data_IF_513031691143
#
_entry.id   IF_513031691143
#
_cell.length_a   1.000
_cell.length_b   1.000
_cell.length_c   1.000
_cell.angle_alpha   90.00
_cell.angle_beta   90.00
_cell.angle_gamma   90.00
#
_symmetry.space_group_name_H-M   'P 1'
#
loop_
_entity.id
_entity.type
_entity.pdbx_description
1 polymer ?
#
# COMPACT_ATOMS: atom_id res chain seq x y z
N UNK A 1 -3.13 6.38 -13.37
CA UNK A 1 -2.65 5.54 -12.49
C UNK A 1 -3.71 5.74 -11.34
N UNK A 2 -3.91 5.15 -10.59
CA UNK A 2 -4.40 4.94 -9.36
C UNK A 2 -3.81 4.52 -7.93
N UNK A 3 -3.67 4.43 -6.39
CA UNK A 3 -3.01 4.17 -5.39
C UNK A 3 -3.83 3.80 -4.71
N UNK A 4 -3.23 2.70 -3.40
CA UNK A 4 -4.29 2.16 -2.61
C UNK A 4 -3.29 2.05 -1.25
N UNK A 5 -3.20 2.52 -0.54
CA UNK A 5 -2.67 1.98 1.00
C UNK A 5 -3.78 0.57 1.70
N UNK A 6 -2.56 -0.14 2.15
CA UNK A 6 -3.59 -1.17 2.59
C UNK A 6 -3.24 -0.95 3.85
N UNK A 7 -3.38 -0.55 4.85
CA UNK A 7 -3.61 -0.40 6.43
C UNK A 7 -4.85 -1.01 7.48
N UNK A 8 -5.06 -2.41 7.14
CA UNK A 8 -5.94 -2.86 7.89
C UNK A 8 -5.52 -3.99 8.86
N UNK A 9 -4.19 -4.00 8.70
CA UNK A 9 -3.58 -4.82 9.23
C UNK A 9 -3.54 -5.31 10.93
N UNK A 10 -3.65 -6.27 11.63
CA UNK A 10 -4.13 -6.28 13.47
C UNK A 10 -3.05 -6.00 13.46
N UNK A 11 -1.59 -5.61 13.68
CA UNK A 11 -0.53 -4.87 14.21
C UNK A 11 0.03 -5.51 15.30
N UNK A 12 -0.47 -6.78 15.40
CA UNK A 12 -0.69 -7.61 17.18
C UNK A 12 1.14 -7.66 17.82
N UNK A 13 1.97 -7.74 16.70
CA UNK A 13 3.53 -7.68 17.42
C UNK A 13 3.68 -6.42 17.86
N UNK A 14 3.11 -5.50 17.23
CA UNK A 14 3.76 -3.97 17.64
C UNK A 14 3.18 -3.38 18.79
N UNK A 15 1.94 -3.73 19.43
CA UNK A 15 1.22 -3.81 20.62
C UNK A 15 0.60 -2.11 19.97
N UNK A 16 0.55 -1.71 19.02
CA UNK A 16 -0.36 -0.29 18.46
C UNK A 16 -0.73 -0.66 17.02
N UNK A 17 -1.24 0.41 15.96
CA UNK A 17 -1.94 0.37 14.88
C UNK A 17 -0.55 0.60 14.17
N UNK A 18 -0.04 0.31 13.38
CA UNK A 18 1.44 0.17 12.52
C UNK A 18 1.12 1.51 11.54
N UNK A 19 -0.29 1.92 11.27
CA UNK A 19 -0.80 3.32 10.71
C UNK A 19 -0.43 3.93 11.63
N UNK A 20 -0.50 4.38 12.65
CA UNK A 20 -0.25 5.75 13.74
C UNK A 20 1.29 5.75 14.26
N UNK A 21 2.04 4.51 14.08
CA UNK A 21 3.10 4.94 14.73
C UNK A 21 4.23 6.21 14.19
N UNK A 22 4.16 6.36 15.20
CA UNK A 22 5.50 7.41 14.87
C UNK A 22 6.90 7.25 14.03
N UNK A 23 6.94 7.93 13.02
CA UNK A 23 7.90 7.50 11.93
C UNK A 23 8.04 9.17 11.21
N UNK A 24 10.01 8.91 11.62
CA UNK A 24 10.19 10.65 11.28
C UNK A 24 9.25 11.68 11.90
N UNK A 25 8.68 11.66 12.82
CA UNK A 25 8.21 12.85 13.54
C UNK A 25 6.31 13.24 13.17
N UNK A 26 5.67 11.98 12.49
CA UNK A 26 5.00 12.05 11.95
C UNK A 26 3.62 10.71 11.85
N UNK A 27 2.72 10.24 12.13
CA UNK A 27 1.87 9.18 11.97
C UNK A 27 2.92 8.38 10.59
N UNK A 28 3.15 6.95 10.14
CA UNK A 28 3.29 6.52 9.68
C UNK A 28 2.23 6.30 8.09
N UNK A 29 0.99 6.15 8.42
CA UNK A 29 0.16 6.72 7.83
C UNK A 29 0.14 7.84 6.85
N UNK A 30 0.62 8.90 7.41
CA UNK A 30 0.77 10.10 7.23
C UNK A 30 1.64 10.32 5.96
N UNK A 31 2.88 10.14 6.84
CA UNK A 31 4.24 10.35 5.75
C UNK A 31 4.12 9.39 4.27
N UNK A 32 3.33 8.34 4.08
CA UNK A 32 3.17 7.53 3.17
C UNK A 32 1.95 8.51 1.88
N UNK A 33 1.17 9.02 2.14
CA UNK A 33 0.29 9.75 1.67
C UNK A 33 0.84 10.46 0.94
N UNK A 34 1.33 11.60 2.03
CA UNK A 34 2.48 13.25 1.81
C UNK A 34 3.17 12.89 0.52
N UNK A 35 3.99 11.76 0.77
CA UNK A 35 4.63 11.47 0.23
C UNK A 35 4.34 10.83 -1.88
N UNK A 36 2.99 9.71 -1.14
CA UNK A 36 2.81 9.75 -2.78
C UNK A 36 2.03 11.13 -3.31
N UNK A 37 1.23 11.78 -2.89
CA UNK A 37 0.86 13.19 -3.21
C UNK A 37 1.82 14.06 -3.74
N UNK A 38 2.70 14.01 -3.34
CA UNK A 38 4.16 14.93 -4.10
C UNK A 38 4.80 14.39 -5.30
N UNK A 39 4.54 12.85 -5.49
CA UNK A 39 4.24 12.54 -7.34
C UNK A 39 3.31 12.40 -7.64
N UNK A 40 1.98 13.32 -7.31
CA UNK A 40 0.96 13.42 -8.10
C UNK A 40 -0.31 12.55 -7.86
N UNK A 41 -0.19 11.41 -6.96
CA UNK A 41 -1.26 10.48 -6.66
C UNK A 41 -2.12 10.84 -5.74
N UNK A 42 -3.11 10.08 -5.60
CA UNK A 42 -4.32 10.99 -5.15
C UNK A 42 -4.76 8.94 -4.42
N UNK A 43 -3.97 8.61 -3.19
CA UNK A 43 -4.27 7.77 -2.82
C UNK A 43 -5.63 7.28 -1.80
N UNK A 44 -6.10 5.91 -2.49
CA UNK A 44 -7.23 5.37 -1.38
C UNK A 44 -6.47 4.67 -0.06
N UNK A 45 -6.93 5.27 0.80
CA UNK A 45 -6.85 4.23 2.49
C UNK A 45 -7.49 3.22 2.90
N UNK A 46 -6.87 2.22 2.73
CA UNK A 46 -8.03 1.15 3.52
C UNK A 46 -7.49 0.19 4.09
N UNK A 47 -8.70 0.87 5.74
CA UNK A 47 -7.99 0.19 7.42
C UNK A 47 -9.33 0.06 7.82
N UNK A 48 -9.04 -0.63 8.74
CA UNK A 48 -9.79 -1.38 9.68
C UNK A 48 -10.80 -0.18 10.76
N UNK A 49 -12.03 -1.35 10.97
CA UNK A 49 -13.12 -0.31 11.90
C UNK A 49 -12.58 0.15 13.07
N UNK A 50 -11.52 -0.82 13.58
CA UNK A 50 -11.41 -0.23 15.01
C UNK A 50 -10.11 0.86 15.43
N UNK A 51 -9.95 1.53 14.04
CA UNK A 51 -8.98 2.79 13.88
C UNK A 51 -8.99 3.52 12.99
N UNK A 52 -10.09 3.93 12.09
CA UNK A 52 -10.53 4.59 11.36
C UNK A 52 -10.81 6.19 12.18
N UNK A 53 -11.13 6.26 13.00
CA UNK A 53 -11.09 7.80 13.89
C UNK A 53 -9.62 7.99 13.84
N UNK A 54 -8.84 7.38 14.57
CA UNK A 54 -7.40 8.16 14.47
C UNK A 54 -6.99 8.39 13.46
N UNK A 55 -6.89 7.30 12.06
CA UNK A 55 -6.80 7.43 10.57
C UNK A 55 -7.27 8.55 10.05
N UNK A 56 -8.58 8.81 10.56
CA UNK A 56 -9.31 10.12 9.69
C UNK A 56 -8.77 11.80 10.44
N UNK A 57 -8.18 11.47 11.70
CA UNK A 57 -7.43 12.57 12.33
C UNK A 57 -6.26 12.52 11.62
N UNK A 58 -5.31 11.75 11.16
CA UNK A 58 -4.24 12.00 10.61
C UNK A 58 -4.32 12.44 9.32
N UNK A 59 -5.26 12.14 8.75
CA UNK A 59 -5.55 12.00 7.26
C UNK A 59 -6.73 13.40 6.98
N UNK A 60 -6.72 14.50 7.36
CA UNK A 60 -8.11 15.17 6.99
C UNK A 60 -8.26 15.43 5.79
N UNK A 61 -9.65 15.43 5.04
CA UNK A 61 -10.25 15.29 3.91
C UNK A 61 -9.14 14.37 2.76
N UNK A 62 -8.73 13.35 2.86
CA UNK A 62 -8.30 12.81 2.23
C UNK A 62 -9.41 11.13 2.11
N UNK A 63 -9.46 10.23 1.25
CA UNK A 63 -10.54 9.23 0.93
C UNK A 63 -9.81 7.96 1.93
N UNK A 64 -10.55 7.58 3.06
CA UNK A 64 -9.93 6.29 3.59
C UNK A 64 -11.64 5.81 3.54
N UNK A 65 -11.44 4.15 3.72
CA UNK A 65 -12.18 3.42 3.08
C UNK A 65 -11.92 2.58 4.27
N UNK A 66 -13.06 1.54 4.84
CA UNK A 66 -13.19 0.41 6.22
C UNK A 66 -12.96 -0.76 5.13
N UNK A 67 -12.21 -1.90 5.09
CA UNK A 67 -12.31 -3.00 5.50
C UNK A 67 -13.20 -3.54 6.54
N UNK A 68 -14.17 -4.46 6.85
CA UNK A 68 -15.45 -4.83 7.57
C UNK A 68 -14.88 -6.42 7.58
N UNK A 69 -13.64 -7.13 7.13
CA UNK A 69 -13.57 -7.96 7.29
C UNK A 69 -11.87 -8.23 6.62
N UNK A 70 -11.06 -7.59 7.70
CA UNK A 70 -9.51 -7.91 7.39
C UNK A 70 -8.78 -9.11 7.35
N UNK A 71 -10.04 -9.76 8.23
CA UNK A 71 -9.17 -11.56 8.14
C UNK A 71 -9.38 -12.42 6.79
N UNK A 72 -10.17 -11.32 6.19
CA UNK A 72 -10.07 -12.44 4.47
C UNK A 72 -8.98 -12.33 3.85
N UNK A 73 -7.71 -11.63 4.28
CA UNK A 73 -6.86 -11.43 3.56
C UNK A 73 -5.91 -9.90 2.81
N UNK A 74 -4.92 -10.02 2.04
CA UNK A 74 -4.71 -8.65 1.51
C UNK A 74 -5.68 -8.50 0.00
N UNK A 75 -5.86 -9.57 -0.46
CA UNK A 75 -6.75 -9.43 -1.36
C UNK A 75 -8.44 -8.85 -1.52
N UNK A 76 -9.02 -9.35 -0.17
CA UNK A 76 -10.35 -8.38 0.38
C UNK A 76 -10.13 -7.25 0.64
N UNK A 77 -8.82 -7.00 1.09
CA UNK A 77 -8.59 -5.45 1.59
C UNK A 77 -8.37 -4.39 0.38
N UNK A 78 -7.82 -5.19 -0.44
CA UNK A 78 -7.71 -4.77 -2.26
C UNK A 78 -8.92 -4.05 -2.41
N UNK A 79 -9.97 -5.06 -2.77
CA UNK A 79 -10.99 -5.23 -3.27
C UNK A 79 -11.82 -4.02 -2.29
N UNK A 80 -11.27 -3.81 -1.57
CA UNK A 80 -12.47 -2.80 -0.45
C UNK A 80 -11.85 -1.49 -1.37
N UNK A 81 -10.59 -0.91 -1.75
CA UNK A 81 -10.14 0.05 -2.18
C UNK A 81 -10.35 0.18 -3.71
N UNK A 82 -10.59 -0.76 -4.18
CA UNK A 82 -11.29 -0.76 -5.77
C UNK A 82 -12.29 -0.31 -5.98
N UNK A 83 -13.11 -1.05 -4.84
CA UNK A 83 -14.89 -0.58 -5.40
C UNK A 83 -15.02 0.94 -5.10
N UNK A 84 -14.09 1.66 -4.07
CA UNK A 84 -14.37 2.86 -3.83
C UNK A 84 -13.96 3.59 -5.01
N UNK A 85 -12.67 3.31 -5.55
CA UNK A 85 -11.94 4.14 -6.72
C UNK A 85 -12.99 3.79 -8.30
N UNK A 86 -13.52 3.09 -8.36
CA UNK A 86 -14.24 2.35 -9.29
C UNK A 86 -16.14 3.23 -8.85
N UNK A 87 -16.62 3.53 -7.50
CA UNK A 87 -18.02 4.53 -7.32
C UNK A 87 -17.37 5.73 -7.83
N UNK A 88 -16.67 6.61 -7.12
CA UNK A 88 -16.08 7.72 -7.34
C UNK A 88 -15.66 8.64 -8.09
N UNK A 89 -15.43 7.85 -9.66
CA UNK A 89 -14.77 8.37 -10.97
C UNK A 89 -14.95 7.37 -12.42
N UNK A 90 -16.21 7.31 -11.81
CA UNK A 90 -17.65 7.13 -13.25
C UNK A 90 -16.92 5.92 -14.36
N UNK A 91 -16.93 4.57 -13.73
CA UNK A 91 -17.04 3.47 -14.15
C UNK A 91 -15.56 2.81 -14.61
N UNK A 92 -15.93 1.82 -15.77
CA UNK A 92 -15.20 0.47 -15.93
C UNK A 92 -13.68 1.28 -16.39
N UNK A 93 -13.48 1.95 -16.50
CA UNK A 93 -12.13 2.72 -17.17
C UNK A 93 -10.73 1.43 -16.55
N UNK A 94 -10.02 0.92 -17.56
CA UNK A 94 -8.99 0.57 -16.88
C UNK A 94 -8.15 1.21 -16.81
N UNK A 95 -7.47 0.75 -15.67
CA UNK A 95 -6.48 1.40 -14.74
C UNK A 95 -5.04 0.77 -14.43
N UNK A 96 -4.11 0.97 -14.49
CA UNK A 96 -2.73 0.49 -13.40
C UNK A 96 -3.27 1.11 -11.75
N UNK A 97 -2.58 0.26 -11.11
CA UNK A 97 -2.81 0.40 -9.72
C UNK A 97 -1.51 0.47 -9.01
N UNK A 98 -0.82 1.30 -8.35
CA UNK A 98 0.04 1.16 -7.19
C UNK A 98 -0.61 0.59 -6.04
N UNK A 99 -0.04 -0.78 -5.02
CA UNK A 99 -0.39 -0.96 -4.14
C UNK A 99 0.97 -0.50 -2.78
N UNK A 100 0.61 -0.34 -1.76
CA UNK A 100 1.15 0.40 -0.73
C UNK A 100 0.86 -0.12 0.53
N UNK A 101 1.94 -1.27 1.02
CA UNK A 101 1.09 -1.76 2.13
C UNK A 101 2.04 -0.31 3.24
N UNK A 102 0.99 -0.31 4.34
CA UNK A 102 1.89 0.82 5.31
C UNK A 102 3.21 0.66 6.09
N UNK A 103 3.01 -0.91 6.44
CA UNK A 103 4.11 -1.53 6.78
C UNK A 103 5.64 -1.51 6.02
N UNK A 104 5.49 -0.99 4.99
CA UNK A 104 6.83 -0.66 4.05
C UNK A 104 7.15 0.32 3.29
N UNK A 105 7.43 1.17 4.31
CA UNK A 105 7.90 2.65 4.15
C UNK A 105 9.41 2.54 3.14
N UNK A 106 10.30 1.83 3.38
CA UNK A 106 11.38 1.82 2.96
C UNK A 106 11.94 2.21 1.47
N UNK A 107 10.96 2.55 0.55
CA UNK A 107 11.32 2.75 -1.05
C UNK A 107 11.78 4.28 -1.57
N UNK A 108 12.51 4.35 -2.24
CA UNK A 108 12.78 5.48 -2.58
C UNK A 108 12.07 6.70 -3.51
N UNK A 109 12.17 7.55 -4.07
CA UNK A 109 12.09 8.47 -5.01
C UNK A 109 12.21 8.28 -5.71
N UNK A 110 13.33 7.73 -6.33
CA UNK A 110 13.52 7.36 -7.59
C UNK A 110 12.78 6.11 -7.71
N UNK A 111 12.83 5.21 -6.70
CA UNK A 111 12.13 3.86 -6.88
C UNK A 111 10.69 4.22 -7.52
N UNK A 112 9.88 4.50 -6.19
CA UNK A 112 8.70 5.31 -7.09
C UNK A 112 8.35 5.69 -8.07
N UNK A 113 9.15 6.59 -8.78
CA UNK A 113 9.28 7.07 -10.09
C UNK A 113 9.46 6.69 -11.09
N UNK A 114 10.65 5.11 -10.92
CA UNK A 114 10.66 3.90 -11.90
C UNK A 114 8.73 3.48 -11.89
N UNK A 115 8.14 2.76 -10.95
CA UNK A 115 7.18 2.62 -10.66
C UNK A 115 6.18 3.24 -11.88
N UNK A 116 6.28 4.33 -11.41
CA UNK A 116 4.99 5.38 -12.31
C UNK A 116 5.31 5.37 -14.11
N UNK A 117 6.46 5.44 -14.03
CA UNK A 117 6.65 5.36 -15.32
C UNK A 117 6.67 3.53 -16.22
N UNK A 118 6.93 2.48 -15.59
CA UNK A 118 6.81 1.69 -15.63
C UNK A 118 5.34 0.88 -16.32
N UNK A 119 5.82 0.29 -17.48
CA UNK A 119 4.24 -0.32 -18.18
C UNK A 119 3.82 -2.07 -18.40
N UNK A 120 4.80 -2.37 -17.49
CA UNK A 120 4.10 -3.45 -17.02
C UNK A 120 4.24 -3.91 -15.63
N UNK A 121 2.99 -4.89 -15.17
CA UNK A 121 3.25 -5.55 -13.64
C UNK A 121 4.94 -5.52 -13.28
N UNK A 122 5.12 -5.05 -12.10
CA UNK A 122 6.58 -5.40 -11.56
C UNK A 122 6.25 -4.47 -10.19
N UNK A 123 7.72 -4.89 -9.67
CA UNK A 123 8.07 -4.31 -7.96
C UNK A 123 9.42 -4.07 -7.99
N UNK A 124 9.90 -3.35 -7.03
CA UNK A 124 11.22 -3.44 -6.99
C UNK A 124 11.71 -4.19 -6.13
N UNK A 125 13.19 -4.37 -6.24
CA UNK A 125 13.83 -5.82 -5.63
C UNK A 125 15.28 -5.39 -5.26
N UNK A 126 15.88 -5.89 -4.42
CA UNK A 126 17.30 -5.56 -3.25
C UNK A 126 17.54 -7.24 -3.27
N UNK A 127 18.87 -7.49 -3.54
CA UNK A 127 19.31 -9.07 -3.28
C UNK A 127 18.95 -9.99 -4.17
N UNK A 128 17.70 -10.08 -5.37
CA UNK A 128 16.79 -10.69 -5.95
C UNK A 128 15.92 -11.24 -5.05
N UNK A 129 15.66 -10.45 -3.81
CA UNK A 129 14.32 -10.52 -3.46
C UNK A 129 13.15 -9.36 -3.93
N UNK A 130 12.35 -9.56 -3.90
CA UNK A 130 10.82 -8.41 -4.45
C UNK A 130 10.19 -7.69 -3.07
N UNK A 131 10.65 -6.65 -2.93
CA UNK A 131 9.94 -5.83 -2.34
C UNK A 131 8.46 -4.79 -2.78
N UNK A 132 8.16 -3.75 -2.13
CA UNK A 132 7.12 -2.79 -1.98
C UNK A 132 7.65 -1.15 -2.79
N UNK A 133 7.09 -0.87 -3.56
CA UNK A 133 5.29 -0.75 -3.94
C UNK A 133 5.02 -1.78 -4.96
N UNK A 134 4.03 -2.42 -5.19
CA UNK A 134 3.77 -2.96 -6.54
C UNK A 134 2.68 -2.33 -7.54
N UNK A 135 3.15 -2.26 -8.69
CA UNK A 135 2.87 -2.25 -9.62
C UNK A 135 1.53 -3.00 -10.69
N UNK A 136 0.19 -2.91 -10.33
CA UNK A 136 -0.60 -3.89 -11.32
C UNK A 136 -1.33 -3.23 -12.19
N UNK A 137 -0.85 -4.07 -13.29
CA UNK A 137 -1.62 -3.81 -14.56
C UNK A 137 -3.55 -3.69 -14.79
N UNK A 138 -3.64 -3.58 -15.84
CA UNK A 138 -5.65 -3.36 -15.67
C UNK A 138 -5.89 -4.49 -15.25
N UNK A 139 -5.21 -5.68 -16.27
CA UNK A 139 -5.69 -7.40 -16.19
C UNK A 139 -5.47 -8.16 -14.91
N UNK A 140 -4.53 -7.39 -14.05
CA UNK A 140 -4.01 -7.88 -12.94
C UNK A 140 -5.48 -7.43 -12.17
N UNK A 141 -5.54 -6.11 -12.22
CA UNK A 141 -6.53 -5.31 -11.34
C UNK A 141 -8.06 -6.13 -11.57
N UNK A 142 -8.62 -6.58 -12.85
CA UNK A 142 -9.49 -7.20 -13.39
C UNK A 142 -9.69 -8.71 -12.48
N UNK A 143 -8.52 -9.87 -12.07
CA UNK A 143 -8.13 -10.60 -11.83
C UNK A 143 -8.28 -10.47 -10.23
N UNK A 144 -7.78 -9.85 -9.67
CA UNK A 144 -8.03 -9.13 -8.01
C UNK A 144 -9.58 -8.83 -7.85
N UNK A 145 -10.31 -8.28 -8.64
CA UNK A 145 -11.88 -7.67 -8.56
C UNK A 145 -12.49 -9.09 -8.74
N UNK A 146 -12.56 -10.06 -9.34
CA UNK A 146 -13.20 -11.33 -9.52
C UNK A 146 -12.40 -12.60 -9.03
N UNK A 147 -11.39 -12.27 -8.39
CA UNK A 147 -10.97 -13.63 -7.21
C UNK A 147 -11.73 -13.42 -5.77
N UNK A 148 -11.79 -14.48 -5.00
CA UNK A 148 -12.50 -14.71 -3.64
C UNK A 148 -11.66 -13.57 -2.41
N UNK A 149 -11.67 -12.94 -1.64
CA UNK A 149 -11.05 -12.34 -1.03
C UNK A 149 -9.52 -12.49 0.10
N UNK A 150 -9.93 -14.06 -0.20
CA UNK A 150 -9.01 -14.74 0.94
C UNK A 150 -7.87 -15.75 -0.43
N UNK A 151 -8.24 -15.19 -1.81
CA UNK A 151 -7.18 -15.94 -2.57
C UNK A 151 -5.61 -15.16 -2.36
N UNK A 152 -4.51 -15.52 -2.15
CA UNK A 152 -3.51 -15.06 -2.01
C UNK A 152 -3.15 -14.23 -3.38
N UNK A 153 -2.39 -13.11 -3.19
CA UNK A 153 -2.16 -11.93 -4.31
C UNK A 153 -1.08 -12.38 -5.44
N UNK A 154 -0.39 -13.27 -4.72
CA UNK A 154 0.78 -14.26 -5.73
C UNK A 154 0.02 -14.83 -6.69
N UNK A 155 -1.16 -15.67 -6.47
CA UNK A 155 -1.66 -16.19 -7.48
C UNK A 155 -2.55 -15.30 -9.05
N UNK A 156 -2.62 -14.19 -8.28
CA UNK A 156 -3.22 -13.05 -9.46
C UNK A 156 -2.51 -12.44 -9.94
N UNK A 157 -1.59 -12.42 -9.93
CA UNK A 157 -0.45 -11.36 -10.56
C UNK A 157 1.17 -11.96 -10.67
N UNK A 158 1.96 -12.01 -11.51
CA UNK A 158 3.44 -12.26 -11.11
C UNK A 158 3.95 -11.05 -11.81
N UNK A 159 4.46 -9.98 -10.90
CA UNK A 159 5.11 -8.91 -10.95
C UNK A 159 6.97 -9.33 -11.64
N UNK A 160 7.41 -8.33 -12.63
CA UNK A 160 8.55 -8.87 -12.81
C UNK A 160 9.40 -7.64 -11.91
N UNK A 161 10.64 -8.27 -11.70
CA UNK A 161 11.35 -7.48 -10.96
C UNK A 161 12.34 -6.69 -11.48
N UNK A 162 12.76 -5.43 -10.56
CA UNK A 162 14.19 -4.68 -11.15
C UNK A 162 14.68 -4.29 -9.79
N UNK A 163 16.00 -4.20 -9.96
CA UNK A 163 16.81 -4.19 -9.11
C UNK A 163 16.94 -2.78 -8.84
N UNK A 164 16.94 -2.14 -7.11
CA UNK A 164 17.26 -0.76 -6.83
C UNK A 164 18.28 -1.17 -5.32
N UNK A 165 18.73 -0.11 -5.17
CA UNK A 165 19.86 0.58 -4.32
C UNK A 165 19.14 0.93 -2.83
N UNK A 166 17.77 1.00 -2.67
CA UNK A 166 17.39 0.82 -1.19
C UNK A 166 17.90 0.74 -0.51
N UNK A 167 18.14 1.30 0.10
CA UNK A 167 19.05 0.45 1.63
C UNK A 167 17.97 -0.29 2.05
N UNK A 168 16.70 0.52 2.35
CA UNK A 168 15.82 0.27 3.49
C UNK A 168 14.78 -0.66 2.91
N UNK A 169 14.71 -0.80 1.35
CA UNK A 169 13.28 -1.83 0.61
C UNK A 169 12.67 -2.80 1.30
N UNK A 170 13.87 -3.70 1.91
CA UNK A 170 13.09 -4.41 3.09
C UNK A 170 12.74 -4.42 4.29
N UNK A 171 12.41 -2.87 4.98
CA UNK A 171 12.18 -2.29 5.86
C UNK A 171 10.59 -2.42 6.30
N UNK A 172 10.19 -3.61 7.73
CA UNK A 172 8.93 -3.65 7.56
C UNK A 172 8.61 -3.61 8.89
N UNK A 173 7.73 -2.74 9.10
CA UNK A 173 7.68 -2.26 10.94
C UNK A 173 6.72 -2.99 10.78
N UNK A 174 7.00 -3.73 11.79
CA UNK A 174 6.07 -4.87 12.74
C UNK A 174 6.59 -5.23 14.06
N UNK A 175 7.65 -4.93 14.44
CA UNK A 175 7.90 -4.65 15.89
C UNK A 175 8.70 -2.98 16.27
N UNK A 176 8.31 -2.74 17.82
CA UNK A 176 9.11 -1.43 17.84
C UNK A 176 10.45 -1.44 17.61
N UNK A 177 11.28 -2.16 17.66
CA UNK A 177 12.60 -2.33 17.30
C UNK A 177 12.78 -1.62 16.14
N UNK A 178 11.79 -2.51 15.22
CA UNK A 178 11.95 -2.23 13.60
C UNK A 178 11.92 0.07 13.32
N UNK A 179 11.43 0.44 14.68
CA UNK A 179 10.88 1.57 14.41
C UNK A 179 12.49 2.57 14.68
N UNK A 180 13.79 1.89 15.43
CA UNK A 180 14.64 2.60 16.05
C UNK A 180 15.77 2.40 14.54
N UNK A 181 15.69 1.79 13.88
CA UNK A 181 16.35 1.72 12.57
C UNK A 181 16.03 2.77 11.33
N UNK A 182 15.41 4.08 11.76
CA UNK A 182 14.87 4.57 10.77
C UNK A 182 15.67 5.96 11.14
N UNK A 183 16.47 6.33 12.22
CA UNK A 183 17.24 7.16 12.83
C UNK A 183 18.30 7.77 11.90
N UNK A 184 18.69 6.90 11.19
CA UNK A 184 20.04 7.24 10.51
C UNK A 184 20.16 7.74 9.04
#
# INVERSE_FOLDING_TARGET
MRCVILAAGASTRLGQPKALVDFEGMPLIQHLVERLESHGLEPVVVTRAEIVVDVLTALPDRTVVINSDPDAGRTGTLQCGLRQMLDTKGGEQAFRLLVVPVDRPGFSDETLTRLLDAQECCCPAKDGRGGHPLLLMPEDVGRIRSAAPDTPLRELCSPTRFEVEDENLHLNIDTPDDLGESDV
#
